data_IF_842959140928
#
_entry.id   IF_842959140928
#
_cell.length_a   1.000
_cell.length_b   1.000
_cell.length_c   1.000
_cell.angle_alpha   90.00
_cell.angle_beta   90.00
_cell.angle_gamma   90.00
#
_symmetry.space_group_name_H-M   'P 1'
#
loop_
_entity.id
_entity.type
_entity.pdbx_description
1 polymer ?
#
# COMPACT_ATOMS: atom_id res chain seq x y z
N UNK A 1 -7.23 11.82 -8.35
CA UNK A 1 -7.21 13.01 -7.16
C UNK A 1 -8.22 13.62 -7.07
N UNK A 2 -9.07 13.92 -6.04
CA UNK A 2 -10.22 14.97 -5.90
C UNK A 2 -9.85 15.85 -4.96
N UNK A 3 -10.02 16.98 -4.55
CA UNK A 3 -9.90 18.08 -3.50
C UNK A 3 -10.91 18.54 -3.41
N UNK A 4 -11.73 18.49 -1.88
CA UNK A 4 -12.57 19.53 -1.75
C UNK A 4 -12.30 20.45 -0.27
N UNK A 5 -13.52 20.91 0.17
CA UNK A 5 -13.00 21.70 1.65
C UNK A 5 -13.11 20.97 2.95
N UNK A 6 -13.79 19.58 2.64
CA UNK A 6 -13.82 18.45 3.80
C UNK A 6 -12.77 17.92 3.97
N UNK A 7 -12.22 17.17 2.22
CA UNK A 7 -11.48 16.33 2.31
C UNK A 7 -10.89 16.09 0.82
N UNK A 8 -9.75 15.40 0.34
CA UNK A 8 -8.88 14.76 0.06
C UNK A 8 -8.90 13.60 -0.45
N UNK A 9 -9.33 12.73 -2.03
CA UNK A 9 -9.20 11.86 -1.82
C UNK A 9 -8.06 11.97 -3.01
N UNK A 10 -7.35 10.11 -2.94
CA UNK A 10 -6.31 9.84 -3.38
C UNK A 10 -6.50 8.27 -4.10
N UNK A 11 -6.34 7.94 -5.07
CA UNK A 11 -6.71 6.97 -5.86
C UNK A 11 -5.68 6.40 -7.07
N UNK A 12 -5.18 5.05 -6.62
CA UNK A 12 -4.36 4.21 -7.48
C UNK A 12 -3.97 3.32 -7.03
N UNK A 13 -2.69 2.74 -7.77
CA UNK A 13 -2.35 1.69 -7.85
C UNK A 13 -1.26 1.44 -6.59
N UNK A 14 -1.37 0.73 -4.96
CA UNK A 14 -0.54 0.99 -4.18
C UNK A 14 0.23 -0.38 -4.37
N UNK A 15 1.65 -0.01 -3.69
CA UNK A 15 2.91 -0.93 -4.08
C UNK A 15 3.45 -0.94 -2.54
N UNK A 16 3.00 -2.33 -1.83
CA UNK A 16 4.44 -2.19 -1.06
C UNK A 16 4.58 -3.45 -0.63
N UNK A 17 6.33 -3.12 -0.21
CA UNK A 17 7.18 -4.66 0.35
C UNK A 17 6.55 -5.59 1.35
N UNK A 18 6.43 -6.14 1.28
CA UNK A 18 6.08 -6.92 2.46
C UNK A 18 7.37 -7.75 2.67
N UNK A 19 7.83 -7.91 3.92
CA UNK A 19 8.48 -9.05 4.07
C UNK A 19 7.69 -10.51 4.42
N UNK A 20 9.07 -11.24 3.59
CA UNK A 20 8.58 -12.80 3.89
C UNK A 20 7.94 -13.65 5.36
N UNK A 21 9.15 -13.16 6.55
CA UNK A 21 8.50 -13.51 7.75
C UNK A 21 6.72 -13.08 8.13
N UNK A 22 6.75 -11.52 7.93
CA UNK A 22 5.15 -11.10 8.02
C UNK A 22 4.34 -11.75 7.25
N UNK A 23 4.24 -12.46 6.23
CA UNK A 23 3.79 -13.06 5.25
C UNK A 23 3.31 -14.83 5.79
N UNK A 24 4.17 -14.96 6.42
CA UNK A 24 4.56 -16.26 6.79
C UNK A 24 3.40 -16.57 8.03
N UNK A 25 3.65 -15.16 9.23
CA UNK A 25 2.92 -14.74 9.89
C UNK A 25 1.18 -15.34 9.65
N UNK A 26 0.90 -14.72 8.34
CA UNK A 26 -0.43 -14.33 7.83
C UNK A 26 -1.08 -15.93 7.06
N UNK A 27 -0.21 -16.99 7.33
CA UNK A 27 0.02 -17.97 6.63
C UNK A 27 -0.32 -18.26 5.23
N UNK A 28 0.61 -17.49 4.75
CA UNK A 28 0.43 -17.39 3.03
C UNK A 28 2.40 -17.99 3.23
N UNK A 29 2.32 -18.83 2.56
CA UNK A 29 3.76 -20.11 2.13
C UNK A 29 4.20 -18.89 1.15
N UNK A 30 5.83 -18.68 1.56
CA UNK A 30 6.75 -18.13 0.18
C UNK A 30 7.95 -18.98 0.73
N UNK A 31 8.84 -18.72 -0.59
CA UNK A 31 9.84 -19.36 -1.09
C UNK A 31 11.06 -19.25 -0.38
N UNK A 32 11.00 -17.94 0.23
CA UNK A 32 12.19 -17.24 0.98
C UNK A 32 11.56 -16.22 2.14
N UNK A 33 12.04 -16.95 3.25
CA UNK A 33 11.28 -15.74 4.33
C UNK A 33 11.86 -14.59 4.66
N UNK A 34 12.89 -14.16 4.23
CA UNK A 34 14.03 -13.18 4.32
C UNK A 34 14.05 -12.39 3.25
N UNK A 35 13.47 -12.40 2.52
CA UNK A 35 12.73 -11.93 0.96
C UNK A 35 11.69 -10.95 1.08
N UNK A 36 11.66 -9.66 0.52
CA UNK A 36 10.49 -9.45 0.48
C UNK A 36 9.65 -9.75 -0.90
N UNK A 37 8.28 -9.51 -0.66
CA UNK A 37 7.38 -9.59 -1.94
C UNK A 37 6.19 -8.12 -1.88
N UNK A 38 6.17 -7.90 -3.34
CA UNK A 38 5.47 -6.87 -3.79
C UNK A 38 3.49 -7.50 -3.40
N UNK A 39 3.26 -6.80 -2.23
CA UNK A 39 1.64 -6.18 -2.41
C UNK A 39 1.18 -5.28 -3.17
N UNK A 40 0.69 -5.54 -4.08
CA UNK A 40 0.06 -4.55 -4.78
C UNK A 40 -1.90 -4.71 -5.10
N UNK A 41 -2.68 -3.89 -4.71
CA UNK A 41 -3.97 -3.67 -4.68
C UNK A 41 -4.63 -2.17 -5.78
N UNK A 42 -5.13 -2.15 -6.28
CA UNK A 42 -6.10 -0.44 -6.82
C UNK A 42 -6.49 -0.43 -4.90
N UNK A 43 -6.25 1.31 -4.82
CA UNK A 43 -6.82 1.82 -3.07
C UNK A 43 -7.39 3.12 -3.43
N UNK A 44 -8.53 3.87 -2.78
CA UNK A 44 -8.47 4.78 -2.61
C UNK A 44 -8.31 5.21 -1.31
N UNK A 45 -8.09 6.27 -0.86
CA UNK A 45 -7.91 7.00 0.24
C UNK A 45 -8.74 8.34 0.48
N UNK A 46 -9.89 8.47 1.79
CA UNK A 46 -9.79 9.80 1.73
C UNK A 46 -9.40 10.19 3.04
N UNK A 47 -8.98 11.44 2.86
CA UNK A 47 -8.06 12.23 3.94
C UNK A 47 -9.17 13.48 4.42
N UNK A 48 -10.15 13.19 5.50
CA UNK A 48 -10.82 14.17 6.00
C UNK A 48 -10.21 15.55 7.07
N UNK A 49 -10.51 16.52 6.86
CA UNK A 49 -10.33 18.12 6.72
C UNK A 49 -10.81 18.55 8.00
N UNK A 50 -10.13 18.86 9.27
CA UNK A 50 -10.83 19.57 10.45
C UNK A 50 -10.94 21.30 9.70
N UNK A 51 -12.00 21.53 9.36
CA UNK A 51 -12.98 22.71 9.02
C UNK A 51 -12.46 24.35 9.71
N UNK A 52 -11.87 23.79 11.15
CA UNK A 52 -11.51 24.69 12.01
C UNK A 52 -9.77 25.17 11.69
N UNK A 53 -9.32 23.84 12.30
CA UNK A 53 -7.69 23.93 12.04
C UNK A 53 -7.50 23.40 10.37
N UNK A 54 -7.70 22.91 9.50
CA UNK A 54 -7.65 22.80 8.08
C UNK A 54 -6.01 21.54 8.50
N UNK A 55 -6.12 20.62 9.50
CA UNK A 55 -5.49 19.75 9.47
C UNK A 55 -6.58 18.37 9.12
N UNK A 56 -5.38 17.09 8.77
CA UNK A 56 -5.96 16.24 8.28
C UNK A 56 -6.62 15.28 9.44
N UNK A 57 -7.56 14.99 9.90
CA UNK A 57 -8.38 14.23 10.89
C UNK A 57 -7.83 12.65 11.15
N UNK A 58 -7.47 12.40 10.04
CA UNK A 58 -7.19 10.74 9.74
C UNK A 58 -7.05 10.12 8.37
N UNK A 59 -7.15 8.67 8.08
CA UNK A 59 -7.31 8.54 6.96
C UNK A 59 -8.66 7.50 7.05
N UNK A 60 -9.23 7.45 5.66
CA UNK A 60 -10.12 6.02 5.59
C UNK A 60 -9.88 5.34 4.22
N UNK A 61 -9.75 4.33 4.40
CA UNK A 61 -8.86 3.51 3.37
C UNK A 61 -9.98 2.43 2.78
N UNK A 62 -10.02 2.22 1.20
CA UNK A 62 -10.92 1.62 1.13
C UNK A 62 -10.38 0.62 -0.65
N UNK A 63 -9.92 -0.64 -0.11
CA UNK A 63 -9.46 -1.31 -1.26
C UNK A 63 -9.59 -2.57 -2.01
N UNK A 64 -9.63 -2.31 -3.47
CA UNK A 64 -10.63 -2.33 -4.23
C UNK A 64 -10.45 -4.49 -4.86
N UNK A 65 -8.93 -4.79 -4.41
CA UNK A 65 -8.36 -6.18 -4.88
C UNK A 65 -7.94 -6.95 -3.46
N UNK A 66 -7.95 -8.05 -3.44
CA UNK A 66 -7.26 -8.36 -2.64
C UNK A 66 -5.91 -8.57 -3.06
N UNK A 67 -4.67 -7.71 -2.29
CA UNK A 67 -3.71 -7.39 -2.60
C UNK A 67 -2.44 -8.58 -2.50
N UNK A 68 -2.80 -9.27 -1.89
CA UNK A 68 -2.21 -10.81 -0.91
C UNK A 68 -2.51 -11.87 -2.18
N UNK A 69 -3.34 -11.91 -2.92
CA UNK A 69 -3.62 -12.76 -4.15
C UNK A 69 -2.17 -13.30 -4.62
N UNK A 70 -1.83 -14.36 -4.37
CA UNK A 70 -0.87 -14.94 -5.59
C UNK A 70 0.79 -13.74 -5.16
N UNK A 71 0.64 -13.44 -3.80
CA UNK A 71 2.17 -12.56 -3.34
C UNK A 71 3.21 -13.84 -3.24
N UNK A 72 3.24 -14.46 -3.34
CA UNK A 72 4.26 -15.56 -2.96
C UNK A 72 5.05 -15.78 -4.58
N UNK A 73 4.48 -15.32 -5.27
CA UNK A 73 5.05 -15.23 -6.91
C UNK A 73 5.63 -13.85 -7.72
N UNK A 74 5.55 -12.83 -6.27
CA UNK A 74 6.04 -11.52 -6.72
C UNK A 74 6.96 -11.09 -5.45
N UNK A 75 8.01 -12.30 -5.66
CA UNK A 75 9.13 -11.65 -4.86
C UNK A 75 9.92 -10.99 -5.44
N UNK A 76 10.41 -9.51 -4.99
CA UNK A 76 11.23 -8.15 -5.31
C UNK A 76 13.19 -8.16 -4.82
N UNK A 77 13.70 -8.30 -5.26
CA UNK A 77 14.98 -7.66 -5.63
C UNK A 77 15.34 -6.25 -5.41
N UNK A 78 16.56 -5.95 -5.23
CA UNK A 78 16.91 -4.37 -4.68
C UNK A 78 17.07 -3.55 -6.46
N UNK A 79 16.67 -4.72 -7.54
CA UNK A 79 16.63 -4.43 -9.27
C UNK A 79 15.37 -3.87 -9.69
N UNK A 80 14.58 -4.07 -8.54
CA UNK A 80 13.03 -4.10 -8.77
C UNK A 80 12.82 -2.61 -8.08
N UNK A 81 13.72 -2.09 -7.48
CA UNK A 81 13.31 -0.55 -7.08
C UNK A 81 14.23 0.34 -7.88
N UNK A 82 12.99 1.43 -8.13
CA UNK A 82 13.74 2.79 -8.84
C UNK A 82 14.96 3.43 -8.03
N UNK A 83 16.14 3.61 -8.22
CA UNK A 83 16.91 4.66 -7.63
C UNK A 83 15.91 6.19 -7.45
N UNK A 84 16.02 6.70 -6.35
CA UNK A 84 15.65 8.47 -6.43
C UNK A 84 16.40 9.22 -7.12
N UNK A 85 15.83 9.62 -7.80
CA UNK A 85 16.44 10.94 -8.62
C UNK A 85 15.81 12.02 -7.14
N UNK A 86 17.24 12.29 -6.97
CA UNK A 86 17.61 13.39 -6.20
C UNK A 86 18.14 14.47 -6.96
#
# INVERSE_FOLDING_TARGET
MIADHEAVMTEGVMRMAYPGHTLASFGIEVDDPDAYYLYQTRMSVVWPIDPESGMLLGEETYTGTDGFEGIAQRKIGAGDIAPLAI
#
